data_IF_374529523405
#
_entry.id   IF_374529523405
#
_cell.length_a   1.000
_cell.length_b   1.000
_cell.length_c   1.000
_cell.angle_alpha   90.00
_cell.angle_beta   90.00
_cell.angle_gamma   90.00
#
_symmetry.space_group_name_H-M   'P 1'
#
loop_
_entity.id
_entity.type
_entity.pdbx_description
1 polymer ?
#
# COMPACT_ATOMS: atom_id res chain seq x y z
N UNK A 1 12.60 23.66 -23.75
CA UNK A 1 13.69 23.87 -22.62
C UNK A 1 13.82 23.57 -21.76
N UNK A 2 15.00 23.00 -21.43
CA UNK A 2 15.74 22.08 -20.59
C UNK A 2 16.02 22.49 -19.19
N UNK A 3 15.64 21.88 -17.91
CA UNK A 3 15.97 22.66 -17.21
C UNK A 3 17.04 21.60 -16.67
N UNK A 4 18.25 21.72 -16.95
CA UNK A 4 19.29 20.67 -16.29
C UNK A 4 19.45 20.84 -15.01
N UNK A 5 18.73 20.27 -13.97
CA UNK A 5 18.17 20.46 -12.87
C UNK A 5 19.40 19.53 -12.52
N UNK A 6 20.11 20.10 -11.67
CA UNK A 6 21.32 19.66 -10.60
C UNK A 6 20.82 18.34 -9.82
N UNK A 7 21.75 17.44 -9.75
CA UNK A 7 21.32 16.33 -8.70
C UNK A 7 20.53 16.03 -7.57
N UNK A 8 19.32 16.68 -7.47
CA UNK A 8 18.41 16.94 -5.64
C UNK A 8 17.21 16.30 -6.02
N UNK A 9 17.32 15.41 -5.24
CA UNK A 9 15.71 14.78 -5.14
C UNK A 9 14.90 15.82 -5.21
N UNK A 10 13.71 15.89 -6.19
CA UNK A 10 13.10 16.95 -5.91
C UNK A 10 11.39 16.18 -5.80
N UNK A 11 10.74 16.89 -4.81
CA UNK A 11 9.45 16.46 -4.27
C UNK A 11 8.40 16.41 -5.34
N UNK A 12 8.16 17.36 -6.04
CA UNK A 12 7.36 18.21 -6.84
C UNK A 12 7.69 17.09 -8.32
N UNK A 13 8.64 16.64 -8.76
CA UNK A 13 9.22 15.92 -10.13
C UNK A 13 8.89 14.52 -9.27
N UNK A 14 8.65 14.20 -8.53
CA UNK A 14 8.59 12.67 -7.86
C UNK A 14 6.93 12.69 -7.99
N UNK A 15 6.09 13.75 -7.64
CA UNK A 15 4.75 13.52 -7.63
C UNK A 15 4.61 13.50 -8.69
N UNK A 16 4.94 14.55 -10.04
CA UNK A 16 4.66 14.53 -11.35
C UNK A 16 5.18 13.76 -12.04
N UNK A 17 5.52 12.82 -12.16
CA UNK A 17 5.96 11.23 -12.15
C UNK A 17 5.12 10.65 -12.05
N UNK A 18 4.50 10.38 -10.58
CA UNK A 18 3.98 9.68 -10.40
C UNK A 18 2.27 9.90 -11.14
N UNK A 19 1.92 10.70 -10.63
CA UNK A 19 0.20 11.32 -11.37
C UNK A 19 0.38 11.60 -13.03
N UNK A 20 1.81 11.07 -13.66
CA UNK A 20 2.44 10.99 -14.97
C UNK A 20 2.20 9.69 -15.22
N UNK A 21 2.48 8.68 -14.57
CA UNK A 21 2.49 7.27 -15.36
C UNK A 21 1.08 7.12 -14.70
N UNK A 22 0.67 7.49 -13.69
CA UNK A 22 -0.62 6.89 -13.27
C UNK A 22 -1.75 7.10 -14.18
N UNK A 23 -1.84 8.27 -15.04
CA UNK A 23 -2.78 8.34 -15.79
C UNK A 23 -2.68 8.15 -17.50
N UNK A 24 -1.15 7.86 -17.73
CA UNK A 24 -0.33 7.48 -18.71
C UNK A 24 -1.06 5.64 -18.66
N UNK A 25 -1.32 4.96 -18.11
CA UNK A 25 -1.16 3.41 -17.42
C UNK A 25 -3.12 2.90 -16.72
N UNK A 26 -3.68 4.23 -16.54
CA UNK A 26 -4.82 4.50 -16.30
C UNK A 26 -5.56 2.62 -16.26
N UNK A 27 -6.11 2.61 -17.51
CA UNK A 27 -6.65 1.64 -18.03
C UNK A 27 -5.97 0.28 -17.49
N UNK A 28 -4.05 -0.02 -17.57
CA UNK A 28 -3.70 -1.06 -17.50
C UNK A 28 -3.83 -1.46 -16.17
N UNK A 29 -3.11 -0.75 -15.58
CA UNK A 29 -3.66 -0.56 -13.80
C UNK A 29 -5.16 -1.17 -13.59
N UNK A 30 -5.87 -0.10 -13.70
CA UNK A 30 -7.31 -0.41 -13.26
C UNK A 30 -7.74 -2.34 -13.81
N UNK A 31 -7.29 -2.61 -14.88
CA UNK A 31 -7.47 -3.21 -15.47
C UNK A 31 -7.30 -4.94 -14.54
N UNK A 32 -5.35 -4.87 -13.96
CA UNK A 32 -4.94 -5.58 -12.98
C UNK A 32 -5.55 -5.67 -11.67
N UNK A 33 -6.00 -4.21 -11.38
CA UNK A 33 -6.96 -4.14 -9.61
C UNK A 33 -8.19 -4.95 -10.11
N UNK A 34 -9.39 -4.23 -10.96
CA UNK A 34 -10.36 -5.46 -11.47
C UNK A 34 -10.23 -6.71 -11.52
N UNK A 35 -9.42 -7.00 -12.27
CA UNK A 35 -8.68 -8.99 -12.61
C UNK A 35 -8.85 -9.16 -10.87
N UNK A 36 -7.87 -9.05 -9.78
CA UNK A 36 -7.86 -9.16 -8.81
C UNK A 36 -9.22 -9.37 -7.92
N UNK A 37 -9.46 -8.19 -7.56
CA UNK A 37 -10.26 -7.70 -7.04
C UNK A 37 -11.81 -8.57 -7.30
N UNK A 38 -12.42 -8.27 -8.35
CA UNK A 38 -13.34 -9.62 -8.63
C UNK A 38 -13.16 -11.22 -8.39
N UNK A 39 -11.62 -11.25 -9.01
CA UNK A 39 -11.40 -12.72 -8.30
C UNK A 39 -11.32 -13.01 -7.14
N UNK A 40 -10.55 -12.54 -5.88
CA UNK A 40 -10.67 -12.23 -4.50
C UNK A 40 -12.41 -12.33 -3.86
N UNK A 41 -13.20 -11.37 -4.37
CA UNK A 41 -14.55 -10.88 -4.18
C UNK A 41 -15.45 -12.43 -4.82
N UNK A 42 -15.15 -12.69 -6.00
CA UNK A 42 -15.99 -14.21 -6.14
C UNK A 42 -15.72 -15.24 -5.39
N UNK A 43 -14.27 -15.59 -4.74
CA UNK A 43 -14.18 -16.44 -3.93
C UNK A 43 -14.34 -16.45 -2.81
N UNK A 44 -14.27 -14.91 -2.03
CA UNK A 44 -15.13 -14.72 -0.86
C UNK A 44 -16.70 -15.12 -0.77
N UNK A 45 -17.37 -14.48 -1.94
CA UNK A 45 -18.85 -14.28 -2.07
C UNK A 45 -19.32 -15.84 -2.36
N UNK A 46 -18.51 -16.92 -2.80
CA UNK A 46 -18.51 -17.77 -3.22
C UNK A 46 -18.70 -19.12 -1.90
N UNK A 47 -17.36 -19.02 -1.32
CA UNK A 47 -17.36 -19.89 0.17
C UNK A 47 -17.98 -19.21 1.25
N UNK A 48 -18.98 -17.65 1.14
CA UNK A 48 -19.86 -17.40 2.17
C UNK A 48 -21.09 -17.95 1.77
N UNK A 49 -21.31 -18.14 0.69
CA UNK A 49 -22.74 -18.70 0.31
C UNK A 49 -22.50 -20.42 0.85
N UNK A 50 -21.68 -21.45 0.39
CA UNK A 50 -21.41 -22.44 0.60
C UNK A 50 -21.33 -22.43 1.93
N UNK A 51 -21.09 -21.71 3.03
CA UNK A 51 -20.87 -21.95 4.45
C UNK A 51 -22.29 -21.38 5.17
N UNK A 52 -22.82 -20.43 4.57
CA UNK A 52 -24.02 -20.07 5.59
C UNK A 52 -25.78 -19.86 4.21
N UNK A 53 -25.60 -20.63 2.95
CA UNK A 53 -26.48 -21.17 2.31
C UNK A 53 -26.75 -19.89 1.97
N UNK A 54 -26.37 -18.82 1.96
CA UNK A 54 -26.48 -17.34 1.56
C UNK A 54 -25.76 -16.68 1.18
N UNK A 55 -25.73 -15.31 0.47
CA UNK A 55 -24.54 -14.62 -0.23
C UNK A 55 -24.62 -13.15 0.91
N UNK A 56 -25.88 -13.71 1.95
CA UNK A 56 -25.81 -12.48 2.97
C UNK A 56 -25.02 -12.65 4.07
N UNK A 57 -24.73 -11.68 4.69
CA UNK A 57 -23.62 -11.87 5.96
C UNK A 57 -24.99 -11.54 6.90
N UNK A 58 -25.34 -12.08 7.59
CA UNK A 58 -26.58 -12.21 8.59
C UNK A 58 -25.87 -11.93 9.55
N UNK A 59 -26.04 -10.77 10.12
CA UNK A 59 -25.47 -10.04 11.09
C UNK A 59 -26.00 -10.91 12.77
N UNK A 60 -26.69 -11.43 12.63
CA UNK A 60 -27.29 -12.27 13.68
C UNK A 60 -26.51 -13.65 13.81
N UNK A 61 -26.35 -14.22 12.72
CA UNK A 61 -25.46 -15.26 12.10
C UNK A 61 -23.98 -15.61 12.87
N UNK A 62 -23.51 -14.48 13.30
CA UNK A 62 -21.92 -13.94 13.55
C UNK A 62 -21.63 -14.98 14.52
N UNK A 63 -22.25 -15.59 15.52
CA UNK A 63 -22.71 -16.20 16.89
C UNK A 63 -22.67 -17.58 16.48
N UNK A 64 -23.68 -17.99 15.89
CA UNK A 64 -24.50 -19.37 16.01
C UNK A 64 -23.17 -20.30 15.29
N UNK A 65 -22.34 -19.95 14.13
CA UNK A 65 -21.53 -20.72 12.90
C UNK A 65 -20.21 -21.07 13.43
N UNK A 66 -19.85 -21.50 14.78
CA UNK A 66 -18.41 -21.54 15.27
C UNK A 66 -17.11 -22.01 14.73
N UNK A 67 -17.43 -22.89 13.81
CA UNK A 67 -16.52 -23.78 13.03
C UNK A 67 -16.64 -23.45 11.30
N UNK A 68 -17.58 -23.15 10.79
CA UNK A 68 -17.34 -23.48 8.89
C UNK A 68 -17.39 -22.00 8.38
N UNK A 69 -17.78 -20.57 9.54
CA UNK A 69 -17.52 -19.18 9.66
C UNK A 69 -15.99 -19.23 9.43
N UNK A 70 -15.00 -19.76 10.42
CA UNK A 70 -14.06 -19.79 10.31
C UNK A 70 -13.10 -20.29 9.35
N UNK A 71 -13.34 -21.38 8.78
CA UNK A 71 -12.62 -22.21 7.91
C UNK A 71 -12.29 -21.08 6.74
N UNK A 72 -13.66 -20.48 6.24
CA UNK A 72 -14.31 -19.58 4.94
C UNK A 72 -13.60 -18.37 4.98
N UNK A 73 -13.55 -17.87 6.47
CA UNK A 73 -12.84 -16.61 6.15
C UNK A 73 -11.38 -16.95 6.23
N UNK A 74 -10.47 -17.95 6.58
CA UNK A 74 -9.35 -17.98 6.51
C UNK A 74 -8.99 -18.40 5.21
N UNK A 75 -9.68 -19.62 4.42
CA UNK A 75 -9.52 -19.68 3.07
C UNK A 75 -9.67 -18.56 2.21
N UNK A 76 -10.66 -17.74 2.69
CA UNK A 76 -10.96 -16.01 1.57
C UNK A 76 -9.79 -14.98 2.07
N UNK A 77 -9.00 -14.83 3.01
CA UNK A 77 -7.78 -13.75 3.82
C UNK A 77 -6.93 -14.54 2.69
N UNK A 78 -6.54 -15.86 3.26
CA UNK A 78 -5.20 -16.03 2.60
C UNK A 78 -5.32 -15.87 0.78
N UNK A 79 -5.93 -16.17 0.47
CA UNK A 79 -6.20 -16.06 -0.81
C UNK A 79 -6.50 -14.60 -1.40
N UNK A 80 -6.91 -13.83 -0.58
CA UNK A 80 -6.97 -12.07 -0.71
C UNK A 80 -5.55 -11.70 -0.34
N UNK A 81 -4.93 -12.15 0.65
CA UNK A 81 -3.71 -11.63 0.87
C UNK A 81 -2.43 -12.01 -0.40
N UNK A 82 -3.02 -13.67 -0.94
CA UNK A 82 -2.14 -13.84 -1.94
C UNK A 82 -2.26 -13.00 -3.87
N UNK A 83 -3.25 -13.02 -3.62
CA UNK A 83 -3.55 -12.18 -4.96
C UNK A 83 -3.27 -10.39 -4.78
N UNK A 84 -3.35 -10.05 -3.63
CA UNK A 84 -2.86 -8.93 -3.61
C UNK A 84 -1.68 -8.27 -3.53
N UNK A 85 -0.56 -9.17 -3.01
CA UNK A 85 0.90 -9.15 -3.60
C UNK A 85 1.05 -9.23 -4.57
N UNK A 86 0.67 -9.97 -5.64
CA UNK A 86 0.82 -10.45 -7.31
C UNK A 86 -0.15 -9.40 -7.49
N UNK A 87 -0.83 -8.56 -7.68
CA UNK A 87 -1.68 -7.46 -8.11
C UNK A 87 -0.39 -6.11 -8.07
N UNK A 88 0.12 -6.00 -6.34
CA UNK A 88 0.96 -5.07 -5.72
C UNK A 88 2.39 -5.31 -6.54
N UNK A 89 2.89 -6.24 -7.19
CA UNK A 89 4.03 -6.76 -7.86
C UNK A 89 3.72 -5.86 -9.07
N UNK A 90 2.89 -6.63 -10.17
CA UNK A 90 2.41 -6.43 -11.54
C UNK A 90 1.95 -4.94 -11.30
N UNK A 91 1.62 -4.39 -10.62
CA UNK A 91 1.10 -2.38 -10.72
C UNK A 91 2.81 -1.94 -10.68
N UNK A 92 3.78 -2.08 -9.75
CA UNK A 92 5.08 -1.27 -9.75
C UNK A 92 5.78 -1.68 -10.75
N UNK A 93 5.84 -2.97 -11.42
CA UNK A 93 6.46 -3.57 -12.55
C UNK A 93 5.98 -2.78 -14.07
N UNK A 94 4.46 -2.33 -13.94
CA UNK A 94 3.92 -1.58 -14.82
C UNK A 94 3.97 0.38 -14.98
N UNK A 95 4.04 0.38 -13.55
CA UNK A 95 4.73 1.64 -13.42
C UNK A 95 6.32 1.90 -13.55
N UNK A 96 7.23 0.98 -13.38
CA UNK A 96 8.23 0.98 -13.39
C UNK A 96 8.83 1.01 -15.00
N UNK A 97 8.12 0.22 -15.53
CA UNK A 97 7.90 0.17 -17.06
C UNK A 97 8.13 1.12 -17.71
N UNK A 98 6.83 2.02 -17.38
CA UNK A 98 6.51 3.48 -17.86
C UNK A 98 7.36 4.75 -17.41
N UNK A 99 8.06 3.98 -16.61
CA UNK A 99 8.75 5.59 -15.85
C UNK A 99 10.52 5.36 -16.91
N UNK A 100 10.36 4.18 -16.99
CA UNK A 100 11.62 3.90 -17.90
C UNK A 100 11.23 3.76 -19.27
N UNK A 101 10.46 4.08 -20.15
CA UNK A 101 9.88 4.34 -21.27
C UNK A 101 9.62 2.61 -22.14
N UNK A 102 9.70 2.13 -21.52
CA UNK A 102 8.97 0.61 -21.86
C UNK A 102 7.96 0.61 -22.04
N UNK A 103 7.33 0.15 -22.96
CA UNK A 103 5.86 -0.91 -23.27
C UNK A 103 5.82 -1.89 -23.00
N UNK A 104 5.10 -2.14 -22.11
CA UNK A 104 4.95 -3.79 -21.15
C UNK A 104 3.18 -4.23 -21.87
N UNK A 105 3.14 -4.86 -21.73
CA UNK A 105 1.49 -6.15 -21.84
C UNK A 105 1.32 -6.43 -20.55
N UNK A 106 -0.06 -6.32 -20.42
CA UNK A 106 -0.63 -6.49 -18.95
C UNK A 106 -0.11 -8.22 -18.38
N UNK A 107 -0.42 -8.86 -19.71
CA UNK A 107 0.11 -10.50 -19.65
C UNK A 107 1.56 -10.86 -18.66
N UNK A 108 2.16 -9.95 -18.96
CA UNK A 108 3.66 -10.02 -19.05
C UNK A 108 3.85 -9.59 -17.34
N UNK A 109 3.07 -8.06 -17.06
CA UNK A 109 2.99 -7.53 -15.51
C UNK A 109 2.19 -8.86 -14.87
N UNK A 110 1.61 -9.64 -15.10
CA UNK A 110 0.65 -10.77 -13.86
C UNK A 110 1.78 -11.72 -14.45
N UNK A 111 2.35 -12.10 -14.89
CA UNK A 111 3.29 -13.08 -15.05
C UNK A 111 4.70 -12.81 -13.71
N UNK A 112 4.81 -11.20 -13.57
CA UNK A 112 5.94 -10.99 -12.86
C UNK A 112 5.14 -11.12 -11.78
N UNK A 113 4.12 -10.52 -11.30
CA UNK A 113 3.63 -10.60 -10.50
C UNK A 113 3.15 -12.22 -9.28
N UNK A 114 3.24 -13.14 -10.17
CA UNK A 114 3.25 -15.11 -9.90
C UNK A 114 4.43 -15.19 -9.82
N UNK A 115 6.05 -14.37 -10.88
CA UNK A 115 6.81 -15.14 -10.59
C UNK A 115 7.73 -14.56 -9.59
N UNK A 116 7.46 -13.16 -8.59
CA UNK A 116 8.03 -12.65 -7.85
C UNK A 116 6.91 -12.66 -6.57
N UNK A 117 5.98 -13.92 -6.44
CA UNK A 117 5.53 -13.65 -5.54
C UNK A 117 6.23 -14.27 -4.19
N UNK A 118 6.73 -15.28 -4.05
CA UNK A 118 7.66 -15.52 -2.49
C UNK A 118 8.78 -14.62 -2.40
N UNK A 119 9.63 -13.56 -3.19
CA UNK A 119 9.96 -12.53 -3.36
C UNK A 119 9.37 -11.47 -2.33
N UNK A 120 8.52 -11.35 -3.08
CA UNK A 120 7.43 -9.74 -2.44
C UNK A 120 6.87 -10.13 -1.10
N UNK A 121 6.31 -11.93 -1.05
CA UNK A 121 6.16 -12.08 0.66
C UNK A 121 6.93 -11.90 1.34
N UNK A 122 8.24 -12.48 1.62
CA UNK A 122 9.44 -12.36 2.28
C UNK A 122 9.62 -10.75 2.06
N UNK A 123 9.49 -9.91 1.67
CA UNK A 123 9.86 -8.36 2.04
C UNK A 123 9.21 -8.11 2.50
N UNK A 124 7.82 -7.97 2.21
CA UNK A 124 6.46 -7.48 2.83
C UNK A 124 6.15 -8.19 4.39
N UNK A 125 6.25 -9.14 4.45
CA UNK A 125 6.32 -10.23 5.92
C UNK A 125 8.18 -8.95 6.76
N UNK A 126 9.12 -9.37 6.53
CA UNK A 126 10.06 -8.92 7.29
C UNK A 126 9.72 -7.25 7.67
N UNK A 127 8.65 -6.75 7.13
CA UNK A 127 8.81 -5.04 6.97
C UNK A 127 7.42 -4.80 7.94
N UNK A 128 6.63 -5.88 7.64
CA UNK A 128 5.65 -6.01 8.96
C UNK A 128 5.69 -6.75 10.22
N UNK A 129 6.89 -7.39 10.16
CA UNK A 129 7.38 -7.76 11.39
C UNK A 129 8.36 -7.31 12.12
N UNK A 130 8.57 -5.92 11.32
CA UNK A 130 9.94 -4.79 11.84
C UNK A 130 9.23 -3.64 12.41
N UNK A 131 8.54 -3.25 11.49
CA UNK A 131 7.43 -2.35 11.96
C UNK A 131 6.34 -2.80 13.07
N UNK A 132 6.10 -4.26 13.14
CA UNK A 132 4.78 -4.61 14.23
C UNK A 132 5.97 -4.90 15.51
N UNK A 133 6.74 -5.09 15.36
CA UNK A 133 7.89 -5.54 16.54
C UNK A 133 7.95 -4.40 17.50
N UNK A 134 8.14 -3.09 16.55
CA UNK A 134 8.69 -1.45 17.17
C UNK A 134 6.71 -0.94 17.79
N UNK A 135 5.67 -1.91 17.12
CA UNK A 135 4.58 -1.18 17.72
C UNK A 135 4.00 -2.06 18.43
N UNK A 136 4.51 -3.48 18.88
CA UNK A 136 4.01 -3.90 19.90
C UNK A 136 4.68 -3.54 21.26
N UNK A 137 5.91 -3.31 20.71
CA UNK A 137 7.08 -3.41 21.51
C UNK A 137 6.46 -1.81 22.87
N UNK A 138 6.17 -0.91 21.97
CA UNK A 138 5.65 0.55 22.27
C UNK A 138 3.82 0.13 23.00
N UNK A 139 2.80 -0.56 22.67
CA UNK A 139 2.10 -1.00 23.45
C UNK A 139 2.52 -1.75 24.58
N UNK A 140 3.60 -2.41 24.69
CA UNK A 140 4.01 -3.15 26.41
C UNK A 140 4.42 -1.90 26.81
N UNK A 141 5.08 -0.98 26.29
CA UNK A 141 5.54 0.30 26.96
C UNK A 141 4.70 1.39 27.40
N UNK A 142 3.55 1.39 26.35
CA UNK A 142 2.45 2.09 26.74
C UNK A 142 1.59 1.93 28.45
N UNK A 143 1.71 0.52 28.52
CA UNK A 143 0.99 -0.75 29.32
C UNK A 143 1.61 -0.74 30.38
N UNK A 144 2.86 -0.61 30.28
CA UNK A 144 3.78 -0.47 31.88
C UNK A 144 3.55 0.88 32.28
N UNK A 145 3.75 2.12 31.85
CA UNK A 145 3.12 3.42 32.18
C UNK A 145 1.35 3.51 32.31
N UNK A 146 1.09 3.00 32.03
CA UNK A 146 -0.44 2.97 32.29
C UNK A 146 -0.65 2.04 33.94
N UNK A 147 0.07 1.55 33.75
CA UNK A 147 -0.30 0.41 35.30
C UNK A 147 0.41 0.94 36.18
N UNK A 148 1.94 1.73 35.88
CA UNK A 148 2.34 2.31 36.77
C UNK A 148 1.65 3.89 37.01
N UNK A 149 0.53 4.52 36.24
CA UNK A 149 -0.02 5.50 36.99
C UNK A 149 -0.69 5.44 37.05
N UNK A 150 -1.49 3.98 37.29
CA UNK A 150 -3.08 3.80 37.69
C UNK A 150 -2.53 3.68 39.79
N UNK A 151 -1.31 3.75 39.74
CA UNK A 151 -0.71 3.41 41.10
C UNK A 151 -0.95 4.56 41.94
N UNK A 152 -1.05 5.79 41.15
CA UNK A 152 -1.17 7.22 42.08
C UNK A 152 -0.59 8.50 41.40
N UNK A 153 -0.97 8.49 39.90
CA UNK A 153 -0.84 9.65 39.27
C UNK A 153 -1.80 10.44 39.36
N UNK A 154 -1.85 11.52 39.01
CA UNK A 154 -2.61 12.67 38.63
C UNK A 154 -3.31 11.73 37.02
N UNK A 155 -4.65 12.30 36.96
CA UNK A 155 -5.29 11.74 35.35
C UNK A 155 -4.71 12.69 34.47
N UNK A 156 -4.60 14.25 35.06
CA UNK A 156 -3.49 14.91 33.67
C UNK A 156 -1.99 14.57 33.26
N UNK A 157 -1.84 13.81 34.46
CA UNK A 157 -0.07 13.72 33.91
C UNK A 157 -0.44 12.07 32.97
N UNK A 158 -1.29 11.64 32.93
CA UNK A 158 -1.53 10.26 32.09
C UNK A 158 -2.00 10.71 30.49
N UNK A 159 -2.46 11.50 30.78
CA UNK A 159 -2.82 12.09 29.06
C UNK A 159 -2.12 12.74 28.54
N UNK A 160 -1.18 13.53 29.54
CA UNK A 160 0.13 13.93 28.51
C UNK A 160 1.23 12.82 28.62
N UNK A 161 1.46 12.05 29.70
CA UNK A 161 2.62 11.07 28.98
C UNK A 161 1.96 10.00 27.57
N UNK A 162 0.52 9.51 27.75
CA UNK A 162 0.52 8.70 26.72
C UNK A 162 0.14 9.25 25.30
N UNK A 163 0.43 10.88 25.54
CA UNK A 163 -0.08 11.84 24.35
C UNK A 163 1.31 11.71 23.62
N UNK A 164 2.41 11.69 24.30
CA UNK A 164 3.99 12.29 24.28
C UNK A 164 4.61 10.96 23.56
N UNK A 165 4.10 9.97 25.02
CA UNK A 165 4.51 8.24 24.17
C UNK A 165 3.88 8.36 22.80
N UNK A 166 3.00 8.74 21.84
CA UNK A 166 2.29 8.30 21.43
C UNK A 166 3.07 8.84 19.90
N UNK A 167 3.20 10.32 19.86
CA UNK A 167 3.95 11.27 19.54
C UNK A 167 5.40 10.70 19.04
N UNK A 168 6.25 9.96 19.98
CA UNK A 168 7.48 9.06 20.12
C UNK A 168 7.24 7.86 19.20
N UNK A 169 6.05 7.54 19.31
CA UNK A 169 6.21 6.39 18.60
C UNK A 169 5.80 6.90 16.83
N UNK A 170 5.40 7.30 16.45
CA UNK A 170 4.74 7.93 15.06
C UNK A 170 6.27 8.54 14.72
N UNK A 171 7.24 9.20 15.27
CA UNK A 171 8.27 9.70 15.11
C UNK A 171 9.70 8.13 14.99
N UNK A 172 9.35 7.29 15.29
CA UNK A 172 10.37 5.96 15.33
C UNK A 172 9.71 5.19 13.98
N UNK A 173 8.33 5.17 13.88
CA UNK A 173 7.66 4.33 12.64
C UNK A 173 8.23 5.66 11.59
N UNK A 174 7.64 6.63 11.95
CA UNK A 174 7.76 7.57 10.57
C UNK A 174 9.65 7.35 9.96
N UNK A 175 10.68 7.34 11.15
CA UNK A 175 11.86 6.95 10.76
C UNK A 175 12.20 5.54 10.35
N UNK A 176 11.90 4.79 10.56
CA UNK A 176 11.81 3.23 9.65
C UNK A 176 11.39 3.47 8.59
N UNK A 177 9.85 3.74 8.29
CA UNK A 177 9.22 3.72 7.00
C UNK A 177 9.75 4.52 5.96
N UNK A 178 10.46 5.74 6.43
CA UNK A 178 11.55 6.15 5.22
C UNK A 178 12.06 5.55 4.62
N UNK A 179 13.39 4.86 5.76
CA UNK A 179 14.52 3.98 5.37
C UNK A 179 13.84 3.15 4.77
N UNK A 180 12.57 2.31 4.78
CA UNK A 180 12.15 1.00 3.87
C UNK A 180 10.82 1.32 3.28
N UNK A 181 11.29 3.03 2.46
CA UNK A 181 9.73 3.03 1.71
C UNK A 181 10.26 2.13 0.34
N UNK A 182 11.17 2.21 -0.23
CA UNK A 182 11.01 1.46 -1.66
C UNK A 182 11.56 0.06 -1.78
N UNK A 183 11.73 -1.15 -0.62
CA UNK A 183 12.26 -2.34 -0.50
C UNK A 183 11.77 -3.31 -1.57
N UNK A 184 10.41 -3.48 -1.67
CA UNK A 184 10.13 -3.99 -2.72
C UNK A 184 10.50 -3.53 -4.24
N UNK A 185 10.71 -2.25 -4.66
CA UNK A 185 10.77 -1.91 -5.98
C UNK A 185 12.02 -1.98 -5.89
N UNK A 186 13.39 -2.00 -5.38
CA UNK A 186 14.80 -2.32 -4.92
C UNK A 186 15.03 -3.76 -5.61
N UNK A 187 14.16 -4.88 -5.02
CA UNK A 187 14.63 -6.21 -5.56
C UNK A 187 13.65 -6.19 -6.91
N UNK A 188 12.66 -5.77 -7.50
CA UNK A 188 12.37 -6.02 -8.58
C UNK A 188 13.21 -5.28 -9.60
N UNK A 189 13.66 -3.95 -9.55
CA UNK A 189 14.65 -3.98 -10.06
C UNK A 189 15.92 -4.28 -10.41
N UNK A 190 16.65 -4.77 -9.37
CA UNK A 190 17.98 -5.14 -9.06
C UNK A 190 18.06 -6.33 -8.79
N UNK A 191 17.02 -7.40 -8.57
CA UNK A 191 17.05 -8.79 -8.72
C UNK A 191 17.45 -9.20 -7.38
N UNK A 192 17.93 -8.08 -6.38
CA UNK A 192 18.39 -8.26 -4.81
C UNK A 192 17.60 -9.49 -4.17
N UNK A 193 18.78 -10.31 -3.08
CA UNK A 193 18.25 -10.72 -1.95
C UNK A 193 17.04 -10.50 -0.70
N UNK A 194 16.14 -10.10 -0.52
CA UNK A 194 15.17 -10.00 0.29
C UNK A 194 16.10 -9.09 1.27
N UNK A 195 16.85 -9.18 2.51
CA UNK A 195 17.55 -8.52 3.22
C UNK A 195 18.77 -7.54 2.48
N UNK A 196 19.30 -8.01 1.11
CA UNK A 196 19.87 -6.86 0.65
C UNK A 196 18.61 -5.70 -0.09
N UNK A 197 18.17 -6.27 -0.28
CA UNK A 197 16.97 -4.70 -0.81
C UNK A 197 16.75 -3.93 0.08
N UNK A 198 16.29 -4.30 1.50
CA UNK A 198 15.79 -3.84 2.80
C UNK A 198 16.89 -2.88 2.82
N UNK A 199 18.03 -3.31 2.93
CA UNK A 199 19.46 -2.46 3.03
C UNK A 199 19.72 -1.56 2.29
N UNK A 200 19.50 -1.99 0.92
CA UNK A 200 19.70 -0.74 -0.65
C UNK A 200 18.45 -0.01 -0.42
N UNK A 201 16.71 -0.18 0.07
CA UNK A 201 16.50 0.79 0.05
C UNK A 201 17.10 1.92 1.20
N UNK A 202 17.24 1.68 1.85
CA UNK A 202 18.14 2.06 3.75
C UNK A 202 19.17 3.32 3.15
N UNK A 203 20.04 2.46 2.07
CA UNK A 203 20.61 3.17 1.37
C UNK A 203 20.46 4.32 0.36
N UNK A 204 19.45 4.22 -0.52
CA UNK A 204 18.47 5.42 -1.26
C UNK A 204 18.02 6.45 -0.52
N UNK A 205 17.57 5.88 0.50
CA UNK A 205 16.88 7.52 1.45
C UNK A 205 17.77 7.90 2.07
N UNK A 206 18.75 7.55 2.52
CA UNK A 206 20.26 8.44 3.55
C UNK A 206 20.11 9.56 2.62
N UNK A 207 20.17 10.49 3.25
CA UNK A 207 20.32 11.67 3.23
C UNK A 207 19.24 12.63 2.61
N UNK A 208 18.09 11.90 1.89
CA UNK A 208 16.57 12.66 1.65
C UNK A 208 15.23 12.37 2.20
N UNK A 209 15.58 11.37 3.73
CA UNK A 209 14.37 11.25 4.00
C UNK A 209 13.23 12.25 4.27
N UNK A 210 13.92 13.40 4.67
CA UNK A 210 13.16 14.93 4.99
C UNK A 210 12.14 14.81 3.63
N UNK A 211 12.63 14.33 2.63
CA UNK A 211 11.90 14.82 1.39
C UNK A 211 10.81 13.32 1.20
N UNK A 212 11.65 12.46 0.78
CA UNK A 212 10.58 11.13 1.46
C UNK A 212 9.16 11.26 2.39
N UNK A 213 9.69 11.84 3.35
CA UNK A 213 8.70 11.95 4.29
C UNK A 213 7.30 12.73 4.11
N UNK A 214 7.85 14.45 3.33
CA UNK A 214 7.24 14.94 2.47
C UNK A 214 5.81 14.58 1.67
N UNK A 215 6.79 13.45 1.11
CA UNK A 215 6.04 12.70 -0.43
C UNK A 215 4.86 11.83 0.68
N UNK A 216 5.12 11.14 1.52
CA UNK A 216 4.45 10.60 2.02
C UNK A 216 3.12 10.97 2.90
N UNK A 217 3.50 12.47 3.46
CA UNK A 217 2.47 13.28 3.66
C UNK A 217 1.40 13.36 2.48
N UNK A 218 1.53 13.90 1.56
CA UNK A 218 1.12 14.57 0.38
C UNK A 218 0.21 13.04 0.11
N UNK A 219 1.20 12.14 -0.41
CA UNK A 219 0.39 10.74 -0.59
C UNK A 219 -0.30 9.95 0.55
N UNK A 220 -0.16 10.45 1.61
CA UNK A 220 -1.47 10.42 2.88
C UNK A 220 -3.06 11.30 2.70
N UNK A 221 -2.48 12.31 2.75
CA UNK A 221 -3.43 13.41 2.36
C UNK A 221 -4.04 13.07 1.37
N UNK A 222 -3.66 12.77 -0.22
CA UNK A 222 -4.57 12.52 -1.21
C UNK A 222 -4.99 11.19 -1.32
N UNK A 223 -4.60 10.27 -0.39
CA UNK A 223 -5.48 8.91 -0.09
C UNK A 223 -6.46 9.13 0.67
N UNK A 224 -6.18 10.07 1.85
CA UNK A 224 -7.50 10.01 3.26
C UNK A 224 -8.78 11.01 2.02
N UNK A 225 -8.26 12.36 1.39
CA UNK A 225 -8.91 12.71 0.42
C UNK A 225 -10.46 11.86 -0.17
N UNK A 226 -9.10 10.65 -1.19
CA UNK A 226 -9.89 9.95 -1.60
C UNK A 226 -10.78 8.50 -0.64
N UNK A 227 -10.36 8.40 0.29
CA UNK A 227 -11.10 7.81 1.26
C UNK A 227 -12.55 8.00 1.70
N UNK A 228 -12.35 9.68 2.29
CA UNK A 228 -13.29 10.57 2.90
C UNK A 228 -14.09 10.84 1.33
N UNK A 229 -14.05 10.54 0.48
CA UNK A 229 -14.96 11.31 -0.75
C UNK A 229 -15.28 10.21 -0.80
N UNK A 230 -14.82 8.61 -1.02
CA UNK A 230 -15.54 7.84 -1.04
C UNK A 230 -16.56 7.76 -0.15
N UNK A 231 -15.98 7.32 1.32
CA UNK A 231 -17.28 7.50 2.33
C UNK A 231 -18.41 8.30 2.04
N UNK A 232 -17.72 9.67 1.79
CA UNK A 232 -19.35 10.97 1.42
C UNK A 232 -20.12 10.13 0.52
N UNK A 233 -19.75 9.52 -0.60
CA UNK A 233 -20.18 9.04 -1.44
C UNK A 233 -21.16 7.30 -0.75
N UNK A 234 -20.19 6.94 -0.63
CA UNK A 234 -21.14 5.57 -0.23
C UNK A 234 -21.73 5.21 0.82
N UNK A 235 -21.75 5.83 2.10
CA UNK A 235 -22.80 6.29 3.69
C UNK A 235 -24.04 6.52 3.10
N UNK A 236 -24.21 7.41 2.56
CA UNK A 236 -25.69 7.54 2.15
C UNK A 236 -26.14 6.64 1.37
N UNK A 237 -25.61 5.98 0.29
CA UNK A 237 -25.83 4.95 -0.28
C UNK A 237 -25.73 3.59 0.19
N UNK A 238 -25.22 3.62 1.31
CA UNK A 238 -25.78 2.30 2.52
C UNK A 238 -27.09 2.55 2.77
N UNK A 239 -27.09 3.87 3.48
CA UNK A 239 -27.76 4.28 4.83
C UNK A 239 -29.48 4.40 3.78
N UNK A 240 -29.46 4.19 2.73
CA UNK A 240 -30.56 4.29 2.04
C UNK A 240 -31.04 2.58 1.69
N UNK A 241 -29.91 1.43 2.14
CA UNK A 241 -30.24 0.18 1.71
C UNK A 241 -30.74 -0.46 3.29
N UNK A 242 -31.58 -0.10 4.39
CA UNK A 242 -32.13 -0.33 5.86
C UNK A 242 -32.03 -1.09 6.28
N UNK A 243 -31.96 -2.77 5.27
CA UNK A 243 -31.87 -4.21 4.96
C UNK A 243 -30.32 -4.13 5.03
N UNK A 244 -29.26 -4.01 5.99
CA UNK A 244 -27.99 -4.86 5.49
C UNK A 244 -27.34 -5.72 4.83
N UNK A 245 -28.31 -5.97 3.57
CA UNK A 245 -27.87 -7.57 2.97
C UNK A 245 -27.90 -7.18 1.78
N UNK A 246 -27.23 -8.02 0.80
CA UNK A 246 -26.99 -7.51 -0.82
C UNK A 246 -28.14 -7.74 -1.64
N UNK A 247 -28.72 -6.13 -1.47
CA UNK A 247 -29.89 -5.89 -2.63
C UNK A 247 -29.17 -5.01 -3.93
N UNK A 248 -29.97 -5.34 -4.98
CA UNK A 248 -29.70 -4.92 -6.19
C UNK A 248 -28.94 -3.82 -6.20
N UNK A 249 -29.21 -3.05 -5.45
CA UNK A 249 -28.63 -1.80 -5.11
C UNK A 249 -27.05 -1.85 -4.94
N UNK A 250 -26.69 -2.89 -4.09
CA UNK A 250 -25.36 -2.85 -4.11
C UNK A 250 -24.53 -3.46 -4.95
N UNK A 251 -25.35 -4.64 -5.45
CA UNK A 251 -24.48 -5.42 -6.66
C UNK A 251 -24.10 -4.65 -7.73
N UNK A 252 -25.06 -3.65 -8.21
CA UNK A 252 -25.20 -2.71 -9.10
C UNK A 252 -24.79 -1.50 -9.17
N UNK A 253 -24.65 -1.10 -8.04
CA UNK A 253 -24.52 0.62 -7.91
C UNK A 253 -22.98 0.39 -7.22
N UNK A 254 -23.83 0.25 -6.09
CA UNK A 254 -22.27 -0.13 -4.60
C UNK A 254 -21.16 -0.45 -4.78
N UNK A 255 -21.13 -1.86 -5.54
CA UNK A 255 -19.60 -2.78 -5.52
C UNK A 255 -19.19 -2.33 -7.15
N UNK A 256 -19.71 -1.88 -7.93
CA UNK A 256 -18.70 -1.18 -9.14
C UNK A 256 -17.86 0.05 -8.58
N UNK A 257 -19.30 0.98 -8.29
CA UNK A 257 -18.18 1.88 -7.46
C UNK A 257 -17.15 1.77 -6.65
N UNK A 258 -17.27 0.87 -5.75
CA UNK A 258 -15.67 0.82 -4.63
C UNK A 258 -15.04 0.69 -5.71
N UNK A 259 -15.11 -0.90 -6.51
CA UNK A 259 -14.44 -1.24 -7.31
C UNK A 259 -13.23 -0.01 -7.83
N UNK A 260 -14.18 1.18 -8.59
CA UNK A 260 -13.65 2.47 -9.34
C UNK A 260 -12.70 2.83 -8.35
N UNK A 261 -13.16 3.26 -7.11
CA UNK A 261 -12.33 3.78 -6.16
C UNK A 261 -10.89 2.87 -5.66
N UNK A 262 -11.38 1.42 -5.69
CA UNK A 262 -10.23 1.05 -5.21
C UNK A 262 -9.17 0.71 -6.27
N UNK A 263 -9.63 0.91 -7.46
CA UNK A 263 -8.37 0.99 -8.82
C UNK A 263 -7.54 2.47 -9.28
N UNK A 264 -8.42 3.33 -8.65
CA UNK A 264 -7.34 4.70 -8.12
C UNK A 264 -6.95 4.42 -7.25
N UNK A 265 -7.00 4.07 -5.76
CA UNK A 265 -6.24 3.72 -4.70
C UNK A 265 -4.97 3.09 -5.05
N UNK A 266 -5.12 2.25 -5.27
CA UNK A 266 -4.21 1.18 -5.75
C UNK A 266 -3.19 1.29 -6.78
N UNK A 267 -3.63 2.10 -7.87
CA UNK A 267 -2.76 2.16 -9.13
C UNK A 267 -1.84 3.72 -8.23
N UNK A 268 -2.61 4.59 -7.95
CA UNK A 268 -1.79 5.67 -7.20
C UNK A 268 -0.52 5.52 -6.29
N UNK A 269 -0.60 4.23 -5.69
CA UNK A 269 0.39 3.63 -4.31
C UNK A 269 1.47 3.14 -4.67
N UNK A 270 1.27 2.34 -6.37
CA UNK A 270 2.36 1.94 -6.86
C UNK A 270 3.00 2.83 -8.15
N UNK A 271 2.55 3.64 -8.58
CA UNK A 271 3.08 4.83 -9.29
C UNK A 271 3.33 5.69 -8.45
N UNK A 272 3.64 5.98 -7.23
CA UNK A 272 4.56 6.51 -6.19
C UNK A 272 5.41 5.60 -5.62
N UNK A 273 5.18 4.78 -5.42
CA UNK A 273 6.57 3.79 -5.17
C UNK A 273 7.52 3.52 -6.55
N UNK A 274 6.66 3.18 -7.67
CA UNK A 274 8.08 3.50 -8.82
C UNK A 274 8.56 4.77 -8.95
N UNK A 275 7.69 5.63 -8.88
CA UNK A 275 8.06 7.29 -9.07
C UNK A 275 9.47 7.52 -8.21
N UNK A 276 9.10 7.22 -6.99
CA UNK A 276 9.88 7.46 -5.68
C UNK A 276 11.63 6.55 -5.44
N UNK A 277 11.38 5.57 -6.16
CA UNK A 277 12.78 4.67 -6.74
C UNK A 277 13.64 5.32 -7.54
N UNK A 278 12.71 5.23 -8.81
CA UNK A 278 13.41 5.67 -9.87
C UNK A 278 13.84 7.07 -9.95
N UNK A 279 13.39 8.21 -8.81
CA UNK A 279 14.41 9.70 -8.55
C UNK A 279 14.61 9.48 -7.71
N UNK A 280 15.02 8.85 -6.49
CA UNK A 280 15.73 8.31 -6.01
C UNK A 280 16.99 7.98 -6.19
N UNK A 281 16.77 6.91 -7.04
CA UNK A 281 18.27 6.38 -7.73
C UNK A 281 18.69 7.50 -8.59
N UNK A 282 18.27 8.64 -9.13
CA UNK A 282 18.57 9.51 -10.52
C UNK A 282 19.54 10.18 -9.37
N UNK A 283 18.60 10.81 -8.11
CA UNK A 283 19.31 11.61 -7.01
C UNK A 283 20.82 11.34 -6.29
N UNK A 284 20.86 9.36 -6.08
CA UNK A 284 21.67 9.16 -5.33
C UNK A 284 23.23 8.61 -6.36
N UNK A 285 22.94 8.28 -7.60
CA UNK A 285 23.79 7.49 -8.67
C UNK A 285 24.00 8.02 -9.75
N UNK A 286 23.42 9.42 -9.76
CA UNK A 286 23.52 9.98 -11.26
C UNK A 286 23.49 9.91 -12.56
N UNK A 287 22.28 8.69 -12.45
CA UNK A 287 22.27 7.76 -13.64
C UNK A 287 21.53 8.88 -14.67
N UNK A 288 22.34 10.04 -15.39
CA UNK A 288 21.91 10.36 -16.46
C UNK A 288 22.71 9.21 -17.47
N UNK A 289 22.40 8.86 -17.87
CA UNK A 289 22.43 7.94 -19.69
C UNK A 289 23.40 9.02 -20.44
N UNK A 290 22.62 10.40 -20.21
CA UNK A 290 24.10 11.48 -20.78
C UNK A 290 24.83 11.88 -20.89
N UNK A 291 25.63 11.74 -19.95
CA UNK A 291 26.69 12.10 -19.27
C UNK A 291 28.00 11.29 -20.61
N UNK A 292 27.54 9.76 -21.11
CA UNK A 292 28.39 8.83 -21.83
C UNK A 292 28.43 9.54 -22.92
N UNK A 293 27.07 10.19 -23.61
CA UNK A 293 27.57 11.29 -24.82
C UNK A 293 28.30 11.77 -25.05
N UNK A 294 28.52 12.82 -24.07
CA UNK A 294 29.35 14.04 -23.80
C UNK A 294 31.09 13.66 -23.86
N UNK A 295 31.31 12.64 -23.54
CA UNK A 295 33.07 12.63 -23.85
C UNK A 295 32.85 11.77 -24.86
N UNK A 296 32.32 11.64 -26.32
CA UNK A 296 32.77 10.83 -27.56
C UNK A 296 32.18 11.70 -28.53
N UNK A 297 31.85 13.28 -28.40
CA UNK A 297 31.94 14.35 -29.55
C UNK A 297 33.38 15.12 -28.84
#
# INVERSE_FOLDING_TARGET
MASAGTGIFSVGQTLGDGFGAMWRNFFAMSAIVLIFSIATSTLQFGLSYVTTGSFVADSAAGVAGGQNFTVSVIVSTIFGVCAYIVAQVALIRLALSDLQGRQRDIGGAIRDGFTHFFPAFGIQLLVVLALGAIYVGFLFFVGVISVAAASGGSAASMTVIVLLSFLAVVAVLMFFATGWAVPLVARLVEGTGVFRSLGRSWFLAKGNRWRIFVIYIVEFVILLALIIAMAAVMIPLFGSTASGGFTATWLFVLFPLQLAFSCLIWSLWACFMAALYVNLRRAKEGVTEDLVADIFE
#
